data_IF_608757930295
#
_entry.id   IF_608757930295
#
_cell.length_a   1.000
_cell.length_b   1.000
_cell.length_c   1.000
_cell.angle_alpha   90.00
_cell.angle_beta   90.00
_cell.angle_gamma   90.00
#
_symmetry.space_group_name_H-M   'P 1'
#
loop_
_entity.id
_entity.type
_entity.pdbx_description
1 polymer ?
#
# COMPACT_ATOMS: atom_id res chain seq x y z
N UNK A 1 -37.55 -18.20 -9.53
CA UNK A 1 -36.41 -18.49 -8.60
C UNK A 1 -34.95 -18.82 -8.83
N UNK A 2 -34.75 -19.24 -9.80
CA UNK A 2 -33.27 -20.00 -10.11
C UNK A 2 -31.69 -18.24 -10.06
N UNK A 3 -32.41 -17.37 -10.44
CA UNK A 3 -31.95 -16.42 -10.53
C UNK A 3 -31.57 -15.64 -8.89
N UNK A 4 -32.83 -15.59 -8.10
CA UNK A 4 -32.59 -15.36 -6.40
C UNK A 4 -31.72 -16.23 -5.36
N UNK A 5 -31.62 -17.79 -6.13
CA UNK A 5 -30.56 -18.33 -5.67
C UNK A 5 -29.53 -18.10 -5.89
N UNK A 6 -29.10 -17.85 -6.96
CA UNK A 6 -27.87 -17.15 -7.77
C UNK A 6 -27.49 -16.37 -7.35
N UNK A 7 -28.23 -15.08 -6.73
CA UNK A 7 -27.81 -14.14 -6.08
C UNK A 7 -27.50 -13.88 -4.92
N UNK A 8 -28.39 -14.98 -3.91
CA UNK A 8 -27.45 -15.35 -2.55
C UNK A 8 -26.20 -16.22 -2.59
N UNK A 9 -26.39 -17.04 -3.70
CA UNK A 9 -24.44 -17.97 -3.55
C UNK A 9 -23.63 -16.58 -4.09
N UNK A 10 -23.74 -16.00 -4.99
CA UNK A 10 -22.96 -14.81 -5.10
C UNK A 10 -22.72 -13.75 -3.93
N UNK A 11 -23.87 -13.39 -3.46
CA UNK A 11 -23.85 -12.65 -2.07
C UNK A 11 -22.75 -13.51 -0.71
N UNK A 12 -22.99 -14.68 -0.67
CA UNK A 12 -22.40 -15.83 0.34
C UNK A 12 -20.45 -15.37 -0.17
N UNK A 13 -20.72 -16.01 -1.06
CA UNK A 13 -19.04 -15.87 -1.81
C UNK A 13 -18.56 -14.92 -1.63
N UNK A 14 -18.93 -13.34 -1.57
CA UNK A 14 -17.99 -12.35 -1.66
C UNK A 14 -18.28 -11.87 0.05
N UNK A 15 -19.11 -12.26 0.46
CA UNK A 15 -18.75 -12.08 2.29
C UNK A 15 -17.91 -12.93 2.73
N UNK A 16 -18.07 -14.19 2.35
CA UNK A 16 -16.65 -15.29 2.77
C UNK A 16 -15.30 -14.85 2.43
N UNK A 17 -15.09 -14.26 0.86
CA UNK A 17 -14.00 -13.79 0.70
C UNK A 17 -13.55 -12.86 1.58
N UNK A 18 -14.14 -11.31 2.10
CA UNK A 18 -14.24 -10.52 2.93
C UNK A 18 -13.49 -10.66 4.72
N UNK A 19 -14.10 -12.16 4.61
CA UNK A 19 -13.62 -12.30 6.32
C UNK A 19 -12.31 -13.44 5.75
N UNK A 20 -11.81 -13.30 4.60
CA UNK A 20 -9.94 -14.12 4.49
C UNK A 20 -9.45 -12.91 4.50
N UNK A 21 -9.45 -11.90 3.35
CA UNK A 21 -9.06 -10.30 3.48
C UNK A 21 -8.80 -10.14 4.87
N UNK A 22 -9.79 -9.84 5.81
CA UNK A 22 -9.51 -9.19 7.09
C UNK A 22 -8.71 -9.91 7.80
N UNK A 23 -8.27 -11.01 7.72
CA UNK A 23 -7.17 -11.90 8.95
C UNK A 23 -6.32 -11.51 9.32
N UNK A 24 -5.94 -10.25 9.98
CA UNK A 24 -4.55 -9.76 10.64
C UNK A 24 -3.63 -10.78 11.62
N UNK A 25 -2.72 -11.40 11.59
CA UNK A 25 -1.55 -12.02 12.05
C UNK A 25 -1.17 -11.78 13.40
N UNK A 26 -2.19 -12.29 14.40
CA UNK A 26 -1.76 -12.10 15.85
C UNK A 26 -0.48 -11.88 16.94
N UNK A 27 0.13 -12.87 16.08
CA UNK A 27 1.61 -13.63 16.78
C UNK A 27 2.67 -12.94 16.22
N UNK A 28 2.93 -12.01 15.42
CA UNK A 28 3.97 -11.50 14.78
C UNK A 28 3.75 -10.19 15.41
N UNK A 29 5.39 -9.64 15.36
CA UNK A 29 5.55 -7.67 16.25
C UNK A 29 4.87 -7.22 14.24
N UNK A 30 3.61 -6.18 15.18
CA UNK A 30 2.77 -5.51 14.29
C UNK A 30 3.54 -4.19 14.20
N UNK A 31 3.29 -3.80 12.81
CA UNK A 31 4.17 -2.10 12.56
C UNK A 31 3.06 -1.53 13.88
N UNK A 32 3.77 -0.72 14.53
CA UNK A 32 3.20 0.68 15.43
C UNK A 32 1.46 1.36 15.07
N UNK A 33 0.60 1.17 15.53
CA UNK A 33 -0.63 1.51 14.96
C UNK A 33 -0.37 2.90 15.35
N UNK A 34 0.69 3.53 16.06
CA UNK A 34 0.57 5.25 15.40
C UNK A 34 0.69 5.75 14.59
N UNK A 35 0.24 6.80 14.76
CA UNK A 35 0.77 7.90 13.20
C UNK A 35 1.91 8.22 13.15
N UNK A 36 2.23 8.44 11.95
CA UNK A 36 3.91 8.69 11.59
C UNK A 36 3.87 9.68 12.34
N UNK A 37 5.28 10.08 12.98
CA UNK A 37 5.57 10.93 13.89
C UNK A 37 6.30 11.66 13.08
N UNK A 38 5.68 12.77 12.77
CA UNK A 38 6.56 14.19 11.69
C UNK A 38 8.03 15.14 13.13
N UNK A 39 7.92 14.96 14.26
CA UNK A 39 8.93 15.34 14.70
C UNK A 39 10.11 13.90 14.82
N UNK A 40 10.01 12.66 14.26
CA UNK A 40 11.25 11.81 14.56
C UNK A 40 12.02 12.20 13.24
N UNK A 41 12.58 12.42 13.40
CA UNK A 41 13.86 12.57 12.11
C UNK A 41 13.93 10.96 11.56
N UNK A 42 13.90 10.07 11.70
CA UNK A 42 13.98 9.19 10.88
C UNK A 42 12.80 8.83 10.02
N UNK A 43 11.38 9.24 10.34
CA UNK A 43 10.21 9.34 9.59
C UNK A 43 9.84 10.47 8.93
N UNK A 44 10.58 11.82 9.07
CA UNK A 44 11.32 12.66 7.67
C UNK A 44 11.97 12.12 6.99
N UNK A 45 12.81 11.40 6.99
CA UNK A 45 13.67 11.02 6.24
C UNK A 45 13.32 9.70 5.31
N UNK A 46 12.39 9.05 5.54
CA UNK A 46 11.62 7.87 5.04
C UNK A 46 10.58 8.11 4.52
N UNK A 47 9.90 8.54 4.81
CA UNK A 47 8.30 9.43 4.44
C UNK A 47 8.42 10.61 3.46
N UNK A 48 9.12 11.43 3.82
CA UNK A 48 9.58 12.47 3.19
C UNK A 48 10.56 12.50 2.05
N UNK A 49 11.63 12.68 2.54
CA UNK A 49 13.03 12.85 1.93
C UNK A 49 13.96 11.94 1.20
N UNK A 50 12.73 10.19 1.06
CA UNK A 50 13.06 9.25 0.50
C UNK A 50 12.49 9.54 -0.99
N UNK A 51 11.13 9.76 -0.87
CA UNK A 51 10.50 9.79 -2.20
C UNK A 51 10.55 10.94 -2.82
N UNK A 52 11.28 12.40 -1.78
CA UNK A 52 11.86 13.40 -2.79
C UNK A 52 12.63 13.25 -3.82
N UNK A 53 13.78 12.80 -3.14
CA UNK A 53 14.95 12.08 -3.24
C UNK A 53 14.85 11.03 -4.68
N UNK A 54 14.22 10.35 -4.90
CA UNK A 54 13.80 9.21 -5.89
C UNK A 54 13.13 10.09 -6.94
N UNK A 55 12.58 11.00 -6.98
CA UNK A 55 11.93 12.21 -8.11
C UNK A 55 12.92 12.61 -8.69
N UNK A 56 13.71 13.46 -7.70
CA UNK A 56 15.00 14.50 -8.24
C UNK A 56 15.85 13.18 -9.07
N UNK A 57 16.24 12.23 -8.69
CA UNK A 57 17.23 11.51 -9.38
C UNK A 57 16.39 10.72 -10.41
N UNK A 58 15.53 10.29 -10.93
CA UNK A 58 14.86 9.96 -11.93
C UNK A 58 15.03 10.88 -12.80
N UNK A 59 14.60 12.46 -12.63
CA UNK A 59 14.70 13.83 -13.71
C UNK A 59 15.78 13.98 -14.07
N UNK A 60 17.18 13.53 -12.97
CA UNK A 60 18.56 13.90 -13.61
C UNK A 60 19.07 12.94 -14.26
N UNK A 61 18.64 11.70 -14.11
CA UNK A 61 18.90 10.28 -14.67
C UNK A 61 18.02 10.66 -16.43
N UNK A 62 17.02 10.79 -16.20
CA UNK A 62 16.52 11.04 -17.48
C UNK A 62 16.74 11.67 -18.88
N UNK A 63 17.66 13.36 -17.82
CA UNK A 63 17.97 14.18 -18.30
C UNK A 63 19.57 13.81 -18.53
N UNK A 64 20.25 13.32 -18.05
CA UNK A 64 21.81 12.57 -18.32
C UNK A 64 21.66 11.47 -19.80
N UNK A 65 20.65 10.56 -19.84
CA UNK A 65 19.73 10.01 -20.86
C UNK A 65 20.06 10.42 -22.49
N UNK A 66 19.51 11.67 -22.12
CA UNK A 66 18.62 12.62 -23.31
C UNK A 66 20.40 13.04 -23.87
N UNK A 67 21.06 13.08 -23.23
CA UNK A 67 22.81 14.04 -23.82
C UNK A 67 23.45 12.77 -24.11
N UNK A 68 23.23 12.00 -23.99
CA UNK A 68 24.14 10.53 -24.36
C UNK A 68 23.20 10.19 -25.70
N UNK A 69 22.45 10.78 -26.22
CA UNK A 69 21.98 10.41 -27.32
C UNK A 69 22.04 11.63 -28.34
#
# INVERSE_FOLDING_TARGET
>A
MKNFKKLFITGFNLLFMAVFYAQKPTEVPKPSEEPIDVTSTADIIIYIVLPILAVIFFFLWRARKKRQK
#
